data_IF_548940466902
#
_entry.id   IF_548940466902
#
_cell.length_a   1.000
_cell.length_b   1.000
_cell.length_c   1.000
_cell.angle_alpha   90.00
_cell.angle_beta   90.00
_cell.angle_gamma   90.00
#
_symmetry.space_group_name_H-M   'P 1'
#
loop_
_entity.id
_entity.type
_entity.pdbx_description
1 polymer ?
#
# COMPACT_ATOMS: atom_id res chain seq x y z
N UNK A 1 -5.59 7.01 -19.82
CA UNK A 1 -6.03 7.94 -18.96
C UNK A 1 -8.13 7.93 -19.65
N UNK A 2 -8.13 7.23 -18.75
CA UNK A 2 -10.16 6.73 -18.08
C UNK A 2 -10.87 7.45 -18.16
N UNK A 3 -11.63 8.05 -18.73
CA UNK A 3 -13.02 8.38 -17.87
C UNK A 3 -14.11 7.46 -17.55
N UNK A 4 -14.26 7.30 -16.23
CA UNK A 4 -15.48 6.67 -15.77
C UNK A 4 -16.61 7.86 -15.70
N UNK A 5 -17.15 7.95 -16.46
CA UNK A 5 -18.49 8.57 -16.15
C UNK A 5 -19.54 8.12 -15.22
N UNK A 6 -19.14 7.96 -13.61
CA UNK A 6 -20.26 7.75 -12.69
C UNK A 6 -21.89 8.41 -12.75
N UNK A 7 -22.52 7.76 -13.71
CA UNK A 7 -23.75 8.66 -14.35
C UNK A 7 -24.50 7.86 -13.17
N UNK A 8 -24.45 8.49 -12.01
CA UNK A 8 -25.55 7.78 -10.83
C UNK A 8 -26.97 8.95 -10.66
N UNK A 9 -28.00 7.91 -11.51
CA UNK A 9 -29.05 8.73 -11.27
C UNK A 9 -30.05 7.96 -10.14
N UNK A 10 -30.49 9.03 -9.42
CA UNK A 10 -31.02 8.86 -8.15
C UNK A 10 -32.89 9.50 -8.72
N UNK A 11 -33.20 8.27 -7.81
CA UNK A 11 -34.90 8.19 -7.87
C UNK A 11 -35.18 8.32 -6.63
N UNK A 12 -35.92 9.79 -6.32
CA UNK A 12 -36.76 9.38 -5.37
C UNK A 12 -38.11 9.87 -5.29
N UNK A 13 -38.76 9.35 -4.39
CA UNK A 13 -40.47 9.06 -4.67
C UNK A 13 -40.99 10.27 -2.59
N UNK A 14 -41.73 11.28 -2.89
CA UNK A 14 -42.23 11.86 -1.87
C UNK A 14 -43.81 11.50 -2.17
N UNK A 15 -44.24 10.68 -1.05
CA UNK A 15 -45.32 10.64 -1.28
C UNK A 15 -46.16 11.27 0.16
N UNK A 16 -47.44 12.36 -0.70
CA UNK A 16 -48.14 13.03 0.67
C UNK A 16 -50.00 12.50 0.35
N UNK A 17 -50.17 11.71 1.60
CA UNK A 17 -52.03 11.72 1.86
C UNK A 17 -52.66 12.92 2.27
N UNK A 18 -53.74 12.81 1.90
CA UNK A 18 -54.61 13.66 2.77
C UNK A 18 -56.19 13.14 3.34
N UNK A 19 -56.86 12.61 4.02
CA UNK A 19 -58.11 12.23 4.12
C UNK A 19 -59.52 13.35 3.44
N UNK A 20 -58.75 14.66 3.49
CA UNK A 20 -59.61 15.85 3.42
C UNK A 20 -59.56 16.59 1.74
N UNK A 21 -60.40 17.33 1.39
CA UNK A 21 -60.23 17.64 -0.07
C UNK A 21 -59.29 18.75 0.23
N UNK A 22 -58.29 18.38 -0.93
CA UNK A 22 -57.57 19.64 -0.69
C UNK A 22 -56.40 20.20 -2.34
N UNK A 23 -56.53 21.55 -2.23
CA UNK A 23 -55.64 21.91 -3.05
C UNK A 23 -53.54 22.26 -3.19
N UNK A 24 -53.40 21.87 -4.27
CA UNK A 24 -51.70 21.51 -4.05
C UNK A 24 -51.28 22.13 -5.22
N UNK A 25 -50.13 23.35 -4.85
CA UNK A 25 -49.55 23.75 -5.90
C UNK A 25 -48.07 23.37 -6.31
N UNK A 26 -47.86 22.52 -6.97
CA UNK A 26 -46.54 22.13 -7.13
C UNK A 26 -45.64 23.14 -8.34
N UNK A 27 -44.43 24.01 -7.22
CA UNK A 27 -44.25 24.57 -7.82
C UNK A 27 -42.70 24.11 -8.53
N UNK A 28 -41.84 24.17 -10.03
CA UNK A 28 -40.63 23.89 -10.59
C UNK A 28 -39.57 24.69 -10.21
N UNK A 29 -38.82 25.03 -9.54
CA UNK A 29 -37.62 25.71 -9.75
C UNK A 29 -36.52 25.50 -10.14
N UNK A 30 -36.32 25.79 -11.50
CA UNK A 30 -35.12 25.64 -12.64
C UNK A 30 -34.43 26.83 -12.88
N UNK A 31 -32.89 27.36 -12.42
CA UNK A 31 -32.43 27.77 -13.35
C UNK A 31 -33.16 29.53 -13.52
N UNK A 32 -34.08 29.91 -12.75
CA UNK A 32 -34.51 30.93 -12.28
C UNK A 32 -35.86 31.02 -12.87
N UNK A 33 -36.40 30.14 -13.70
CA UNK A 33 -37.80 30.08 -14.12
C UNK A 33 -38.91 29.00 -13.65
N UNK A 34 -39.91 29.40 -13.07
CA UNK A 34 -40.75 29.09 -11.69
C UNK A 34 -42.30 28.51 -13.24
N UNK A 35 -41.58 27.41 -13.40
CA UNK A 35 -43.60 26.80 -13.51
C UNK A 35 -44.23 25.92 -12.47
N UNK A 36 -45.83 26.61 -12.13
CA UNK A 36 -46.92 26.47 -11.29
C UNK A 36 -47.43 25.65 -11.62
N UNK A 37 -48.19 24.26 -11.31
CA UNK A 37 -49.54 23.77 -11.95
C UNK A 37 -50.29 23.43 -10.59
N UNK A 38 -51.26 23.79 -10.49
CA UNK A 38 -52.36 23.71 -9.22
C UNK A 38 -53.03 22.30 -9.72
N UNK A 39 -52.89 21.78 -8.72
CA UNK A 39 -53.93 20.30 -8.66
C UNK A 39 -55.23 20.22 -7.52
N UNK A 40 -56.15 20.18 -7.93
CA UNK A 40 -57.16 20.20 -6.91
C UNK A 40 -57.59 18.62 -7.03
N UNK A 41 -57.05 18.34 -5.51
CA UNK A 41 -57.38 16.52 -5.10
C UNK A 41 -59.05 16.05 -4.14
N UNK A 42 -59.49 15.49 -4.50
CA UNK A 42 -60.78 14.90 -3.10
C UNK A 42 -60.41 14.33 -1.99
N UNK A 43 -61.14 14.07 -1.71
CA UNK A 43 -61.02 13.24 -0.28
C UNK A 43 -60.16 11.85 -0.71
N UNK A 44 -59.60 11.68 0.68
CA UNK A 44 -58.61 10.10 0.25
C UNK A 44 -57.76 9.54 -0.56
N UNK A 45 -57.04 11.04 -1.05
CA UNK A 45 -56.14 10.68 -2.48
C UNK A 45 -54.58 10.65 -1.80
N UNK A 46 -53.73 9.92 -2.40
CA UNK A 46 -52.64 9.98 -2.29
C UNK A 46 -51.80 10.35 -3.36
N UNK A 47 -50.94 11.52 -3.28
CA UNK A 47 -49.77 12.61 -4.51
C UNK A 47 -48.78 11.47 -4.55
N UNK A 48 -48.30 10.89 -5.49
CA UNK A 48 -46.60 10.20 -5.86
C UNK A 48 -45.81 11.51 -6.42
N UNK A 49 -45.16 12.20 -5.82
CA UNK A 49 -44.11 13.14 -7.05
C UNK A 49 -42.97 12.14 -6.79
N UNK A 50 -42.75 11.76 -8.25
CA UNK A 50 -41.25 10.99 -8.83
C UNK A 50 -40.37 11.79 -9.19
N UNK A 51 -39.22 12.48 -9.05
CA UNK A 51 -38.29 13.20 -9.27
C UNK A 51 -36.82 12.08 -9.18
N UNK A 52 -36.31 12.34 -10.66
CA UNK A 52 -35.32 12.00 -11.26
C UNK A 52 -34.08 12.81 -11.16
N UNK A 53 -33.00 12.89 -9.91
CA UNK A 53 -31.74 13.57 -10.12
C UNK A 53 -31.12 13.31 -10.73
N UNK A 54 -30.23 14.13 -11.92
CA UNK A 54 -29.68 13.66 -12.60
C UNK A 54 -28.52 14.54 -12.34
N UNK A 55 -27.30 13.90 -11.54
CA UNK A 55 -26.15 14.44 -11.35
C UNK A 55 -25.05 14.10 -12.15
N UNK A 56 -24.76 15.73 -13.16
CA UNK A 56 -24.11 15.55 -13.92
C UNK A 56 -22.60 16.51 -13.28
N UNK A 57 -21.73 15.85 -12.28
CA UNK A 57 -20.77 15.93 -12.35
C UNK A 57 -20.11 15.88 -12.91
N UNK A 58 -19.07 17.52 -13.44
CA UNK A 58 -18.84 17.61 -14.68
C UNK A 58 -17.57 18.70 -13.90
N UNK A 59 -17.54 17.94 -12.38
CA UNK A 59 -16.33 18.47 -11.48
C UNK A 59 -15.04 17.26 -11.81
N UNK A 60 -13.82 17.47 -12.45
CA UNK A 60 -13.17 16.81 -12.45
C UNK A 60 -12.48 16.60 -11.12
N UNK A 61 -12.70 15.54 -10.23
CA UNK A 61 -12.24 15.13 -9.51
C UNK A 61 -11.14 15.31 -9.21
N UNK A 62 -9.82 16.14 -9.12
CA UNK A 62 -8.74 16.00 -8.66
C UNK A 62 -8.41 15.49 -7.27
N UNK A 63 -8.20 14.17 -8.00
CA UNK A 63 -7.92 13.22 -6.93
C UNK A 63 -6.07 13.63 -7.06
N UNK A 64 -5.49 14.05 -5.58
CA UNK A 64 -4.36 14.28 -5.71
C UNK A 64 -3.86 12.89 -5.70
N UNK A 65 -3.03 12.26 -6.66
CA UNK A 65 -2.38 10.65 -5.96
C UNK A 65 -1.71 11.17 -4.93
N UNK A 66 -2.34 11.31 -3.61
CA UNK A 66 -2.39 10.26 -2.28
C UNK A 66 -1.58 9.22 -2.78
N UNK A 67 -0.34 8.90 -3.20
CA UNK A 67 -0.25 7.56 -3.42
C UNK A 67 -0.18 6.77 -1.75
N UNK A 68 -1.12 6.46 -0.86
CA UNK A 68 -1.11 5.88 0.50
C UNK A 68 0.47 5.07 -0.28
N UNK A 69 1.17 5.26 0.50
CA UNK A 69 2.54 4.12 0.42
C UNK A 69 2.04 2.72 1.66
N UNK A 70 1.17 2.61 1.42
CA UNK A 70 0.71 1.46 2.24
C UNK A 70 1.94 0.20 2.27
N UNK A 71 2.64 0.38 3.17
CA UNK A 71 3.65 -0.73 3.91
C UNK A 71 2.96 -2.09 3.99
N UNK A 72 2.07 -2.77 2.81
CA UNK A 72 1.58 -4.32 3.18
C UNK A 72 3.12 -5.07 2.73
N UNK A 73 3.47 -5.70 3.75
CA UNK A 73 4.62 -6.27 4.02
C UNK A 73 3.61 -7.72 4.47
N UNK A 74 4.29 -8.85 3.30
CA UNK A 74 3.69 -10.21 4.11
C UNK A 74 4.26 -10.64 4.89
N UNK A 75 3.47 -11.84 5.77
CA UNK A 75 4.26 -12.40 6.99
C UNK A 75 5.49 -13.03 6.10
N UNK A 76 5.19 -13.88 5.56
CA UNK A 76 6.18 -14.78 4.89
C UNK A 76 7.55 -14.29 4.95
N UNK A 77 7.71 -12.69 4.30
CA UNK A 77 8.54 -11.73 4.18
C UNK A 77 9.61 -11.85 4.89
N UNK A 78 8.55 -11.21 6.64
CA UNK A 78 8.94 -11.51 7.56
C UNK A 78 9.98 -12.07 8.20
N UNK A 79 9.10 -13.42 7.94
CA UNK A 79 9.85 -14.83 8.09
C UNK A 79 10.61 -15.07 7.28
N UNK A 80 11.41 -14.38 6.48
CA UNK A 80 12.64 -14.93 5.35
C UNK A 80 13.37 -14.19 6.23
N UNK A 81 13.22 -12.77 6.05
CA UNK A 81 14.15 -11.69 7.03
C UNK A 81 14.22 -12.00 8.46
N UNK A 82 13.96 -12.48 9.07
CA UNK A 82 14.43 -12.53 10.43
C UNK A 82 14.59 -13.96 10.50
N UNK A 83 14.37 -15.49 9.75
CA UNK A 83 15.56 -16.36 9.44
C UNK A 83 17.00 -16.16 9.15
N UNK A 84 16.77 -15.40 7.66
CA UNK A 84 18.25 -15.38 7.42
C UNK A 84 19.10 -14.07 8.29
N UNK A 85 18.52 -13.10 8.96
CA UNK A 85 19.24 -12.34 9.70
C UNK A 85 19.53 -13.31 11.15
N UNK A 86 19.10 -14.12 11.81
CA UNK A 86 19.44 -15.10 12.57
C UNK A 86 20.37 -15.51 12.23
N UNK A 87 20.31 -16.48 11.16
CA UNK A 87 21.56 -17.48 11.07
C UNK A 87 22.86 -16.71 10.30
N UNK A 88 22.73 -15.84 9.87
CA UNK A 88 23.48 -14.94 9.69
C UNK A 88 24.39 -14.15 10.58
N UNK A 89 23.93 -13.97 11.88
CA UNK A 89 24.18 -13.43 12.98
C UNK A 89 24.73 -14.32 14.45
N UNK A 90 24.41 -15.59 13.40
CA UNK A 90 25.00 -16.77 14.55
C UNK A 90 26.30 -16.70 13.75
N UNK A 91 26.43 -16.82 12.79
CA UNK A 91 27.78 -16.74 12.06
C UNK A 91 28.76 -15.76 11.85
N UNK A 92 28.06 -14.48 11.75
CA UNK A 92 28.96 -12.91 11.97
C UNK A 92 29.37 -13.26 13.81
N UNK A 93 28.85 -13.34 15.00
CA UNK A 93 29.19 -14.21 15.96
C UNK A 93 30.18 -14.77 16.16
N UNK A 94 30.59 -16.37 15.25
CA UNK A 94 31.29 -17.14 15.85
C UNK A 94 32.66 -16.43 15.24
N UNK A 95 32.78 -15.85 14.13
CA UNK A 95 33.55 -15.13 13.19
C UNK A 95 34.66 -13.84 13.97
N UNK A 96 33.58 -13.26 14.83
CA UNK A 96 34.07 -11.90 15.75
C UNK A 96 35.00 -13.13 16.41
N UNK A 97 34.44 -13.97 17.04
CA UNK A 97 35.28 -14.58 18.35
C UNK A 97 36.56 -15.35 17.90
N UNK A 98 36.13 -15.77 16.55
CA UNK A 98 37.94 -16.69 16.02
C UNK A 98 38.80 -15.85 15.71
N UNK A 99 38.58 -14.59 14.92
CA UNK A 99 38.69 -13.24 14.62
C UNK A 99 39.71 -12.34 15.68
N UNK A 100 38.80 -12.09 16.70
CA UNK A 100 39.75 -11.64 17.97
C UNK A 100 40.48 -13.07 18.60
N UNK A 101 40.47 -13.96 18.61
CA UNK A 101 41.49 -14.76 19.15
C UNK A 101 42.57 -14.88 18.46
N UNK A 102 42.60 -14.92 16.94
CA UNK A 102 43.78 -14.91 15.74
C UNK A 102 44.67 -13.83 15.96
N UNK A 103 43.94 -12.56 15.58
CA UNK A 103 44.04 -11.26 15.18
C UNK A 103 44.19 -10.37 16.71
N UNK A 104 44.19 -10.97 18.00
CA UNK A 104 44.29 -10.60 19.49
C UNK A 104 44.84 -9.33 19.65
N UNK A 105 46.08 -8.71 19.07
CA UNK A 105 47.07 -7.92 19.34
C UNK A 105 46.15 -6.29 17.88
N UNK A 106 45.51 -6.71 17.21
CA UNK A 106 45.09 -5.92 16.07
C UNK A 106 43.83 -5.85 16.20
N UNK A 107 43.19 -6.37 17.06
CA UNK A 107 41.65 -6.74 16.83
C UNK A 107 41.20 -5.69 17.99
N UNK A 108 40.09 -4.93 17.98
CA UNK A 108 39.39 -4.00 18.68
C UNK A 108 37.80 -4.15 18.25
N UNK A 109 37.17 -3.01 19.40
CA UNK A 109 35.47 -3.18 17.88
C UNK A 109 34.81 -3.05 16.96
N UNK A 110 35.79 -1.79 16.67
CA UNK A 110 35.18 -1.43 14.90
C UNK A 110 35.48 -2.43 14.31
N UNK A 111 36.87 -3.15 14.20
CA UNK A 111 36.58 -4.50 13.27
C UNK A 111 35.49 -5.60 13.03
N UNK A 112 34.93 -5.81 15.01
CA UNK A 112 34.09 -6.35 15.40
C UNK A 112 32.92 -5.73 14.30
N UNK A 113 32.22 -4.75 14.60
CA UNK A 113 31.21 -4.10 14.45
C UNK A 113 31.58 -4.04 12.31
N UNK A 114 32.22 -4.02 11.94
CA UNK A 114 32.50 -4.30 10.53
C UNK A 114 32.25 -5.55 9.81
N UNK A 115 32.61 -6.79 10.99
CA UNK A 115 32.70 -8.22 10.55
C UNK A 115 30.65 -8.57 10.73
N UNK A 116 29.54 -7.59 11.83
CA UNK A 116 28.45 -7.74 11.74
C UNK A 116 27.64 -6.85 10.68
N UNK A 117 28.34 -5.67 10.24
CA UNK A 117 27.58 -4.80 8.98
C UNK A 117 27.68 -6.06 8.11
N UNK A 118 29.12 -6.59 7.32
CA UNK A 118 28.74 -7.64 6.71
C UNK A 118 28.44 -8.56 6.26
N UNK A 119 28.13 -9.47 7.30
CA UNK A 119 27.02 -10.19 7.92
C UNK A 119 25.50 -10.18 7.82
N UNK A 120 25.49 -9.00 8.26
CA UNK A 120 24.27 -8.17 7.84
C UNK A 120 23.82 -7.76 6.21
N UNK A 121 24.82 -7.41 5.97
CA UNK A 121 24.63 -7.18 4.26
C UNK A 121 24.30 -7.65 3.49
N UNK A 122 24.70 -9.25 3.79
CA UNK A 122 24.72 -10.45 2.67
C UNK A 122 23.51 -11.19 3.34
N UNK A 123 23.23 -11.43 4.67
CA UNK A 123 21.50 -11.65 5.09
C UNK A 123 20.51 -10.81 4.66
N UNK A 124 20.61 -9.31 4.74
CA UNK A 124 19.80 -8.51 3.34
C UNK A 124 19.76 -9.02 1.83
N UNK A 125 20.75 -8.91 1.39
CA UNK A 125 20.90 -9.52 0.43
C UNK A 125 19.93 -10.79 -0.55
N UNK A 126 20.51 -11.89 0.61
CA UNK A 126 19.87 -12.93 0.90
C UNK A 126 18.19 -12.86 0.72
N UNK A 127 17.89 -11.79 1.55
CA UNK A 127 16.60 -11.91 2.16
C UNK A 127 15.48 -11.39 1.01
N UNK A 128 16.15 -10.73 0.10
CA UNK A 128 16.03 -9.73 -0.50
C UNK A 128 15.71 -10.85 -2.01
N UNK A 129 16.62 -11.51 -2.37
CA UNK A 129 16.81 -12.82 -3.41
C UNK A 129 15.50 -13.66 -3.26
N UNK A 130 15.15 -13.99 -1.88
CA UNK A 130 14.59 -15.22 -1.82
C UNK A 130 13.14 -14.52 -1.81
N UNK A 131 13.02 -13.61 -1.17
CA UNK A 131 11.52 -12.35 -1.51
C UNK A 131 10.89 -12.12 -2.77
N UNK A 132 12.24 -11.82 -3.11
CA UNK A 132 11.93 -12.36 -4.88
C UNK A 132 11.60 -13.13 -5.70
N UNK A 133 12.07 -14.56 -5.26
CA UNK A 133 11.64 -15.52 -6.02
C UNK A 133 10.27 -15.76 -5.14
N UNK A 134 10.01 -15.89 -4.47
CA UNK A 134 8.49 -16.24 -3.56
C UNK A 134 7.26 -15.29 -4.35
N UNK A 135 7.55 -14.17 -4.65
CA UNK A 135 6.70 -12.75 -5.08
C UNK A 135 6.37 -13.22 -6.49
N UNK A 136 7.79 -13.62 -7.73
CA UNK A 136 7.43 -14.28 -8.53
C UNK A 136 6.88 -14.90 -8.40
N UNK A 137 7.18 -16.50 -7.72
CA UNK A 137 6.20 -18.01 -8.03
C UNK A 137 5.24 -17.96 -7.40
N UNK A 138 4.56 -16.89 -6.15
CA UNK A 138 3.06 -16.38 -6.11
C UNK A 138 2.30 -15.70 -7.19
N UNK A 139 3.15 -14.52 -7.89
CA UNK A 139 2.57 -14.84 -9.28
C UNK A 139 2.08 -15.15 -10.81
N UNK A 140 2.87 -16.02 -10.47
CA UNK A 140 2.94 -17.10 -11.62
C UNK A 140 1.81 -17.82 -11.43
N UNK A 141 1.84 -18.73 -10.06
CA UNK A 141 0.67 -19.12 -9.46
C UNK A 141 -0.30 -18.62 -9.33
N UNK A 142 -0.66 -17.52 -9.31
CA UNK A 142 -1.93 -17.03 -9.28
C UNK A 142 -2.37 -17.06 -10.92
N UNK A 143 -1.50 -16.34 -11.77
CA UNK A 143 -1.56 -16.60 -13.06
C UNK A 143 -2.58 -18.00 -13.49
N UNK A 144 -1.60 -18.81 -13.32
CA UNK A 144 -2.16 -20.93 -13.56
C UNK A 144 -3.49 -20.55 -13.36
N UNK A 145 -3.17 -20.69 -11.37
CA UNK A 145 -4.47 -21.10 -11.02
C UNK A 145 -5.93 -20.30 -10.85
N UNK A 146 -5.86 -18.74 -10.92
CA UNK A 146 -7.12 -18.26 -11.21
C UNK A 146 -7.35 -17.24 -12.47
N UNK A 147 -6.44 -17.59 -13.42
CA UNK A 147 -6.41 -16.48 -14.27
C UNK A 147 -6.68 -15.17 -14.13
N UNK A 148 -5.47 -14.69 -13.12
CA UNK A 148 -5.39 -13.09 -12.65
C UNK A 148 -4.04 -13.10 -12.37
N UNK A 149 -3.80 -12.03 -12.90
CA UNK A 149 -2.44 -11.38 -12.53
C UNK A 149 -2.28 -10.25 -11.44
N UNK A 150 -2.08 -10.72 -10.00
CA UNK A 150 -2.16 -9.39 -9.38
C UNK A 150 -0.38 -9.55 -8.70
N UNK A 151 0.49 -8.30 -9.56
CA UNK A 151 2.22 -8.26 -8.95
C UNK A 151 1.67 -7.32 -7.96
N UNK A 152 2.00 -7.39 -7.01
CA UNK A 152 2.01 -6.62 -5.66
C UNK A 152 3.55 -5.75 -5.39
N UNK A 153 3.72 -4.88 -6.14
CA UNK A 153 5.38 -4.04 -5.81
C UNK A 153 5.52 -4.13 -4.46
N UNK A 154 4.82 -3.36 -3.37
CA UNK A 154 4.46 -3.13 -2.07
C UNK A 154 4.94 -4.32 -0.86
N UNK A 155 5.00 -5.76 -1.64
CA UNK A 155 5.76 -6.88 -0.71
C UNK A 155 7.16 -6.68 -1.08
N UNK A 156 7.67 -6.30 -1.86
CA UNK A 156 9.49 -6.40 -1.87
C UNK A 156 9.73 -4.82 -1.10
N UNK A 157 8.94 -3.81 -0.70
CA UNK A 157 9.45 -2.82 -0.23
C UNK A 157 10.41 -2.70 0.91
N UNK A 158 10.22 -3.36 2.00
CA UNK A 158 10.32 -4.16 3.44
C UNK A 158 12.05 -4.24 3.21
N UNK A 159 12.52 -5.32 2.19
CA UNK A 159 13.45 -6.57 1.88
C UNK A 159 14.66 -5.63 1.25
N UNK A 160 14.16 -4.55 0.28
CA UNK A 160 14.87 -3.84 -0.16
C UNK A 160 15.04 -2.01 0.25
N UNK A 161 14.27 -1.85 1.62
CA UNK A 161 14.45 -1.08 2.47
C UNK A 161 15.57 -1.33 3.72
N UNK A 162 15.80 -2.46 3.77
CA UNK A 162 16.82 -3.04 4.63
C UNK A 162 18.03 -3.00 4.10
N UNK A 163 17.51 -3.80 2.53
CA UNK A 163 18.89 -3.72 1.81
C UNK A 163 20.17 -2.67 1.46
N UNK A 164 18.77 -1.23 1.36
CA UNK A 164 19.35 0.16 0.87
C UNK A 164 20.32 -0.09 2.42
N UNK A 165 19.53 0.25 3.62
CA UNK A 165 19.92 0.55 4.95
C UNK A 165 21.33 0.62 5.02
N UNK A 166 21.58 -1.27 5.22
CA UNK A 166 22.74 -2.36 5.21
C UNK A 166 23.58 -1.93 3.98
N UNK A 167 24.08 -1.77 3.16
CA UNK A 167 24.39 -1.35 1.85
C UNK A 167 24.97 0.17 2.28
N UNK A 168 24.01 1.30 2.57
CA UNK A 168 24.96 2.51 2.98
C UNK A 168 25.47 2.35 4.15
N UNK A 169 25.31 1.93 5.27
CA UNK A 169 25.86 0.93 6.11
C UNK A 169 27.91 0.59 6.28
N UNK A 170 27.49 -0.63 4.95
CA UNK A 170 28.35 -0.67 4.57
C UNK A 170 29.73 -0.25 3.58
N UNK A 171 28.88 0.37 3.08
CA UNK A 171 29.63 1.49 1.97
C UNK A 171 30.30 2.32 3.13
N UNK A 172 29.73 2.69 3.72
CA UNK A 172 30.33 4.30 5.19
C UNK A 172 31.47 3.12 6.00
N UNK A 173 31.10 2.50 6.17
CA UNK A 173 32.09 1.24 6.86
C UNK A 173 33.51 1.66 5.82
N UNK A 174 33.57 0.87 4.52
CA UNK A 174 34.47 0.82 3.99
C UNK A 174 35.10 2.05 3.35
N UNK A 175 34.16 3.10 3.51
CA UNK A 175 35.29 3.94 3.15
C UNK A 175 35.89 5.22 4.29
N UNK A 176 35.82 4.46 5.17
CA UNK A 176 36.37 4.39 6.48
C UNK A 176 37.68 3.21 6.62
N UNK A 177 37.86 2.30 6.01
CA UNK A 177 39.09 1.31 5.90
C UNK A 177 38.71 0.40 7.52
N UNK A 178 37.53 0.31 7.67
CA UNK A 178 37.50 -0.82 8.89
C UNK A 178 37.53 -2.51 8.44
N UNK A 179 37.79 -2.07 7.17
CA UNK A 179 37.53 -3.63 6.65
C UNK A 179 39.35 -4.31 6.79
N UNK A 180 40.70 -2.67 6.79
CA UNK A 180 41.52 -3.10 6.60
C UNK A 180 42.25 -4.55 6.97
N UNK A 181 42.12 -4.61 8.23
CA UNK A 181 42.30 -5.59 9.63
C UNK A 181 41.47 -7.21 9.26
N UNK A 182 39.84 -6.98 8.16
CA UNK A 182 39.21 -8.38 8.64
C UNK A 182 39.74 -8.51 7.28
N UNK A 183 40.25 -8.14 6.08
CA UNK A 183 40.60 -8.80 4.87
C UNK A 183 42.00 -9.20 4.87
N UNK A 184 43.10 -8.54 5.47
CA UNK A 184 44.74 -9.23 5.60
C UNK A 184 44.14 -10.76 5.91
N UNK A 185 44.58 -11.40 4.90
CA UNK A 185 44.47 -12.64 4.90
C UNK A 185 45.95 -13.62 6.07
#
# INVERSE_FOLDING_TARGET
>A
MIRQLIDSTYKYLVALYSASPFTTNITIVSGGRYSTETINCPPNVTIQLTFNLINNFTGSVRTSPQIPIYLSTPIWSLAILALTTCLFMTSAVLDVRDYSRIKKDRWGIQESIAVIVRYLLYSSLISFILSTILTIGTSIYMSIAYKTTSFEFSWLLTPFIVLIVNTLVYQICKWKGWYDVVDEE
#
